data_IF_797403195232
#
_entry.id   IF_797403195232
#
_cell.length_a   1.000
_cell.length_b   1.000
_cell.length_c   1.000
_cell.angle_alpha   90.00
_cell.angle_beta   90.00
_cell.angle_gamma   90.00
#
_symmetry.space_group_name_H-M   'P 1'
#
loop_
_entity.id
_entity.type
_entity.pdbx_description
1 polymer ?
#
# COMPACT_ATOMS: atom_id res chain seq x y z
N UNK A 1 20.48 7.47 33.80
CA UNK A 1 19.21 6.48 34.18
C UNK A 1 19.09 5.28 32.85
N UNK A 2 18.94 4.16 33.00
CA UNK A 2 18.79 3.16 31.70
C UNK A 2 17.92 4.09 30.74
N UNK A 3 18.00 4.28 29.41
CA UNK A 3 17.02 4.74 28.17
C UNK A 3 15.84 3.32 28.24
N UNK A 4 16.24 2.18 28.34
CA UNK A 4 14.90 0.86 28.79
C UNK A 4 13.98 1.93 29.68
N UNK A 5 14.33 1.86 31.27
CA UNK A 5 13.85 2.60 32.00
C UNK A 5 13.08 3.87 31.92
N UNK A 6 13.92 4.43 31.31
CA UNK A 6 13.07 5.99 30.89
C UNK A 6 12.14 5.61 29.67
N UNK A 7 12.19 5.44 28.86
CA UNK A 7 11.19 4.21 27.71
C UNK A 7 9.98 3.88 28.95
N UNK A 8 10.33 3.11 29.48
CA UNK A 8 8.96 2.12 30.55
C UNK A 8 8.34 3.24 31.01
N UNK A 9 8.78 4.27 32.31
CA UNK A 9 8.52 5.08 32.67
C UNK A 9 8.06 6.02 31.81
N UNK A 10 8.51 6.54 30.50
CA UNK A 10 7.90 7.81 29.82
C UNK A 10 6.15 7.57 28.76
N UNK A 11 6.50 5.68 28.31
CA UNK A 11 5.33 5.67 27.88
C UNK A 11 4.49 4.61 28.71
N UNK A 12 4.74 4.42 30.07
CA UNK A 12 3.70 3.22 30.81
C UNK A 12 2.30 4.03 30.72
N UNK A 13 0.99 3.60 30.51
CA UNK A 13 -0.41 4.15 30.37
C UNK A 13 -0.15 5.37 29.84
N UNK A 14 0.76 5.57 28.80
CA UNK A 14 0.53 6.99 27.77
C UNK A 14 -0.43 5.99 26.24
N UNK A 15 -1.47 6.50 25.69
CA UNK A 15 -1.61 6.44 24.10
C UNK A 15 -0.56 6.70 23.18
N UNK A 16 -0.18 6.04 22.65
CA UNK A 16 0.31 5.97 21.35
C UNK A 16 -0.37 7.13 20.54
N UNK A 17 0.15 8.64 19.92
CA UNK A 17 -0.31 9.29 19.23
C UNK A 17 0.45 8.77 17.39
N UNK A 18 -1.11 8.23 16.79
CA UNK A 18 -0.69 7.77 15.51
C UNK A 18 -1.10 8.88 14.41
N UNK A 19 -0.62 8.33 13.30
CA UNK A 19 -1.06 9.06 12.27
C UNK A 19 -0.57 8.64 11.23
N UNK A 20 -1.14 8.60 10.01
CA UNK A 20 -0.96 8.07 8.71
C UNK A 20 -1.33 8.87 7.27
N UNK A 21 -0.72 8.69 6.21
CA UNK A 21 -1.14 8.84 4.76
C UNK A 21 -0.82 7.81 3.83
N UNK A 22 -1.56 7.80 2.91
CA UNK A 22 -0.76 6.83 1.53
C UNK A 22 0.09 8.19 0.26
N UNK A 23 1.25 7.38 0.86
CA UNK A 23 2.53 8.65 -0.57
C UNK A 23 2.04 8.12 -1.81
N UNK A 24 1.22 9.16 -2.86
CA UNK A 24 1.47 8.50 -3.91
C UNK A 24 2.46 8.77 -5.08
N UNK A 25 3.63 7.64 -5.52
CA UNK A 25 4.60 7.71 -5.99
C UNK A 25 5.14 8.69 -7.03
N UNK A 26 3.90 9.16 -6.95
CA UNK A 26 3.78 10.37 -8.77
C UNK A 26 3.98 11.53 -8.37
N UNK A 27 3.85 12.03 -7.09
CA UNK A 27 3.93 13.41 -6.02
C UNK A 27 4.46 13.70 -5.08
N UNK A 28 6.09 13.92 -5.29
CA UNK A 28 6.60 14.07 -3.97
C UNK A 28 6.48 15.11 -3.50
N UNK A 29 6.24 16.06 -3.89
CA UNK A 29 5.93 17.73 -3.20
C UNK A 29 4.60 17.38 -2.41
N UNK A 30 3.61 17.01 -2.65
CA UNK A 30 2.00 17.08 -2.24
C UNK A 30 2.45 15.73 -1.12
N UNK A 31 3.66 14.24 -0.89
CA UNK A 31 3.85 13.34 0.05
C UNK A 31 4.67 14.45 1.16
N UNK A 32 5.73 15.35 0.40
CA UNK A 32 6.89 15.89 1.82
C UNK A 32 5.58 17.00 2.54
N UNK A 33 4.89 17.77 1.98
CA UNK A 33 3.72 18.53 2.27
C UNK A 33 3.04 17.35 3.46
N UNK A 34 2.35 16.63 3.23
CA UNK A 34 1.52 15.44 4.29
C UNK A 34 2.92 15.34 5.26
N UNK A 35 4.06 14.68 4.96
CA UNK A 35 4.35 14.67 6.18
C UNK A 35 4.87 15.62 6.88
N UNK A 36 5.56 16.55 6.03
CA UNK A 36 5.49 18.34 7.13
C UNK A 36 4.60 18.33 8.06
N UNK A 37 3.14 18.43 7.29
CA UNK A 37 1.92 18.86 8.11
C UNK A 37 1.76 18.11 9.47
N UNK A 38 1.86 16.38 9.35
CA UNK A 38 1.66 15.87 10.12
C UNK A 38 2.78 15.96 10.90
N UNK A 39 3.91 15.69 10.99
CA UNK A 39 5.06 15.67 11.64
C UNK A 39 5.31 17.15 12.70
N UNK A 40 5.19 18.41 12.04
CA UNK A 40 4.33 19.64 12.24
C UNK A 40 3.17 19.38 13.53
N UNK A 41 2.26 18.93 13.34
CA UNK A 41 1.27 18.64 14.17
C UNK A 41 1.47 17.91 15.79
N UNK A 42 2.28 16.91 15.42
CA UNK A 42 2.85 16.51 16.65
C UNK A 42 3.94 17.16 16.97
N UNK A 43 4.86 17.53 16.54
CA UNK A 43 5.75 18.53 17.69
C UNK A 43 5.44 19.70 18.36
N UNK A 44 4.08 20.48 17.47
CA UNK A 44 3.83 21.89 18.38
C UNK A 44 2.71 21.17 19.16
N UNK A 45 1.45 19.94 19.48
CA UNK A 45 1.27 19.69 20.10
C UNK A 45 1.35 18.95 21.01
N UNK A 46 2.68 18.15 20.61
CA UNK A 46 2.99 17.34 21.45
C UNK A 46 4.03 17.04 22.46
N UNK A 47 4.74 16.15 23.85
CA UNK A 47 5.92 16.66 24.46
C UNK A 47 6.70 15.44 23.55
N UNK A 48 8.09 15.73 23.37
CA UNK A 48 9.26 14.85 22.98
C UNK A 48 9.35 13.73 23.70
N UNK A 49 8.25 13.41 24.68
CA UNK A 49 8.62 12.20 25.62
C UNK A 49 6.80 11.50 25.34
N UNK A 50 6.14 11.87 24.23
CA UNK A 50 4.65 11.22 23.54
C UNK A 50 5.42 10.24 23.23
N UNK A 51 5.03 8.99 23.32
CA UNK A 51 4.81 7.73 21.88
C UNK A 51 4.46 7.92 20.83
N UNK A 52 4.60 7.82 19.74
CA UNK A 52 4.22 8.31 18.39
C UNK A 52 4.21 7.11 17.27
N UNK A 53 3.90 7.26 16.65
CA UNK A 53 3.66 6.32 15.21
C UNK A 53 3.52 7.08 14.39
N UNK A 54 3.97 7.63 12.84
CA UNK A 54 3.74 7.37 11.68
C UNK A 54 4.06 6.84 10.72
N UNK A 55 2.67 6.46 10.19
CA UNK A 55 2.81 5.45 9.16
C UNK A 55 2.62 5.84 7.59
N UNK A 56 3.26 5.83 6.35
CA UNK A 56 3.11 6.79 5.73
C UNK A 56 2.82 4.73 4.54
N UNK A 57 1.62 4.91 4.15
CA UNK A 57 1.35 3.80 3.14
C UNK A 57 1.61 4.11 2.24
N UNK A 58 2.41 3.00 1.24
CA UNK A 58 2.84 3.03 -0.34
C UNK A 58 1.93 1.24 -1.40
N UNK A 59 2.26 1.42 -2.02
CA UNK A 59 1.66 0.36 -2.77
C UNK A 59 3.01 -0.89 -2.44
N UNK A 60 2.66 -2.13 -1.73
CA UNK A 60 3.27 -2.70 -1.79
C UNK A 60 4.28 -2.73 -0.83
N UNK A 61 3.86 -2.11 0.11
CA UNK A 61 5.14 -1.58 1.34
C UNK A 61 4.23 -0.35 2.46
N UNK A 62 5.35 -0.03 3.45
CA UNK A 62 4.78 0.74 3.91
C UNK A 62 6.39 1.34 4.64
N UNK A 63 6.31 2.46 5.47
CA UNK A 63 7.55 3.41 6.16
C UNK A 63 6.84 3.94 7.40
N UNK A 64 7.07 3.48 8.02
CA UNK A 64 7.25 4.07 9.97
C UNK A 64 8.04 4.75 10.44
N UNK A 65 7.78 5.59 10.82
CA UNK A 65 8.69 6.91 11.85
C UNK A 65 8.38 6.78 12.97
N UNK A 66 9.20 6.24 13.59
CA UNK A 66 8.79 6.32 15.42
C UNK A 66 10.15 5.82 15.81
N UNK A 67 9.41 6.67 17.31
CA UNK A 67 10.92 6.49 18.68
C UNK A 67 11.53 4.61 18.36
N UNK A 68 12.94 4.47 18.56
CA UNK A 68 13.56 3.10 18.68
C UNK A 68 12.82 2.85 20.32
N UNK A 69 13.14 1.87 19.90
CA UNK A 69 12.03 0.73 21.52
C UNK A 69 10.76 0.97 21.16
N UNK A 70 9.79 1.46 20.46
CA UNK A 70 8.51 1.43 20.53
C UNK A 70 7.85 0.16 20.76
N UNK A 71 8.66 -0.13 19.39
CA UNK A 71 7.35 -1.84 18.91
C UNK A 71 8.33 -2.99 19.76
N UNK A 72 10.28 -3.18 19.51
CA UNK A 72 10.68 -3.68 20.35
C UNK A 72 12.08 -3.05 21.26
N UNK A 73 11.90 -3.36 22.15
CA UNK A 73 12.47 -3.21 23.57
C UNK A 73 13.85 -3.68 23.56
N UNK A 74 14.33 -4.54 22.73
CA UNK A 74 15.23 -5.47 22.83
C UNK A 74 16.36 -4.61 21.62
N UNK A 75 15.50 -4.14 20.60
CA UNK A 75 16.30 -3.12 19.78
C UNK A 75 17.26 -1.97 20.22
N UNK A 76 16.12 -1.63 21.23
CA UNK A 76 16.85 -0.12 21.97
C UNK A 76 18.29 -0.63 23.19
N UNK A 77 17.87 -2.05 23.93
CA UNK A 77 19.15 -2.76 24.86
C UNK A 77 20.58 -2.80 23.61
N UNK A 78 20.23 -3.17 22.72
CA UNK A 78 21.42 -3.60 21.60
C UNK A 78 22.07 -2.19 21.20
N UNK A 79 21.39 -1.15 21.04
CA UNK A 79 21.97 -0.39 20.76
C UNK A 79 22.68 0.75 21.99
N UNK A 80 21.95 0.60 23.05
CA UNK A 80 23.36 1.35 23.96
C UNK A 80 24.39 0.40 24.43
N UNK A 81 24.17 -0.57 23.87
CA UNK A 81 25.11 -1.93 24.66
C UNK A 81 26.74 -1.09 23.11
N UNK A 82 25.92 -1.52 21.63
CA UNK A 82 26.24 -0.34 21.00
C UNK A 82 27.49 0.83 21.37
N UNK A 83 26.45 2.21 22.30
CA UNK A 83 26.86 2.96 22.25
C UNK A 83 28.22 3.43 23.33
N UNK A 84 27.61 2.09 24.64
CA UNK A 84 28.85 2.30 25.84
C UNK A 84 29.81 1.70 25.14
N UNK A 85 30.14 0.83 24.17
CA UNK A 85 30.65 -0.12 23.50
C UNK A 85 31.76 1.06 23.04
N UNK A 86 31.69 2.03 22.56
CA UNK A 86 31.66 3.10 21.37
C UNK A 86 32.54 4.09 22.27
N UNK A 87 31.81 4.93 22.94
CA UNK A 87 31.57 6.24 23.42
C UNK A 87 31.90 6.05 25.57
N UNK A 88 32.16 4.83 25.87
CA UNK A 88 32.86 4.56 27.04
C UNK A 88 31.02 4.50 27.84
N UNK A 89 31.22 4.33 29.30
CA UNK A 89 29.75 4.27 30.47
C UNK A 89 30.12 6.10 31.08
N UNK A 90 30.50 6.62 30.44
CA UNK A 90 30.48 8.46 31.06
C UNK A 90 29.96 9.03 30.10
N UNK A 91 29.69 9.23 28.56
CA UNK A 91 28.44 9.89 27.65
C UNK A 91 27.05 9.07 27.49
N UNK A 92 26.31 9.60 28.70
CA UNK A 92 25.12 9.55 28.82
C UNK A 92 24.40 10.59 27.80
N UNK A 93 24.29 10.35 26.80
CA UNK A 93 23.09 11.08 25.75
C UNK A 93 21.67 10.03 26.14
N UNK A 94 20.74 10.55 26.80
CA UNK A 94 19.45 10.17 27.33
C UNK A 94 18.70 10.42 26.37
N UNK A 95 19.06 10.91 24.52
CA UNK A 95 18.41 11.04 23.88
C UNK A 95 17.38 9.81 23.30
N UNK A 96 16.45 9.67 22.91
CA UNK A 96 15.61 8.02 21.96
C UNK A 96 16.04 8.57 20.62
N UNK A 97 16.90 7.36 19.98
CA UNK A 97 16.96 7.47 18.55
C UNK A 97 15.78 7.70 17.67
N UNK A 98 15.85 8.34 16.51
CA UNK A 98 14.36 8.65 16.00
C UNK A 98 14.34 7.33 14.62
N UNK A 99 13.62 6.53 14.64
CA UNK A 99 14.16 5.33 13.67
C UNK A 99 12.83 5.82 12.10
N UNK A 100 13.48 5.21 11.57
CA UNK A 100 12.77 5.08 9.83
C UNK A 100 12.46 3.95 9.41
N UNK A 101 11.41 3.28 9.24
CA UNK A 101 11.41 2.05 8.66
C UNK A 101 10.86 1.77 7.68
N UNK A 102 11.24 1.09 6.50
CA UNK A 102 10.61 0.37 5.53
C UNK A 102 10.58 -0.76 5.40
N UNK A 103 8.83 -1.15 5.34
CA UNK A 103 8.89 -2.93 5.32
C UNK A 103 8.18 -3.10 4.08
N UNK A 104 8.72 -3.60 3.32
CA UNK A 104 8.30 -3.97 1.69
C UNK A 104 7.54 -5.07 1.76
N UNK A 105 5.82 -5.16 1.42
CA UNK A 105 5.03 -6.49 1.76
C UNK A 105 5.34 -7.32 -0.18
N UNK A 106 6.64 -7.97 -0.25
CA UNK A 106 6.75 -8.94 -1.04
C UNK A 106 7.63 -9.96 -0.32
N UNK A 107 7.51 -11.20 -1.58
CA UNK A 107 7.91 -12.52 -0.25
C UNK A 107 9.78 -12.18 -0.68
N UNK A 108 10.00 -12.72 0.60
CA UNK A 108 11.92 -12.59 0.79
C UNK A 108 12.59 -11.14 0.69
N UNK A 109 11.74 -10.47 0.62
CA UNK A 109 11.91 -8.65 1.02
C UNK A 109 12.32 -8.27 2.70
N UNK A 110 13.34 -7.87 2.79
CA UNK A 110 13.70 -7.88 4.63
C UNK A 110 13.17 -6.28 5.00
N UNK A 111 12.55 -5.60 6.41
CA UNK A 111 12.37 -4.75 6.75
C UNK A 111 13.81 -4.16 6.58
N UNK A 112 13.64 -2.71 6.30
CA UNK A 112 15.25 -1.39 5.72
C UNK A 112 15.06 -0.83 7.24
N UNK A 113 15.91 -0.62 8.21
CA UNK A 113 15.83 0.10 9.15
C UNK A 113 17.07 1.23 9.50
N UNK A 114 16.74 2.57 9.48
CA UNK A 114 17.57 4.12 9.57
C UNK A 114 17.17 4.58 10.86
N UNK A 115 18.42 5.08 11.37
CA UNK A 115 18.42 5.53 12.77
C UNK A 115 18.58 7.18 12.13
N UNK A 116 18.01 8.03 12.31
CA UNK A 116 17.80 9.55 11.79
C UNK A 116 17.85 10.60 13.30
N UNK A 117 19.00 10.77 13.68
CA UNK A 117 18.82 11.77 14.62
C UNK A 117 17.90 10.87 15.85
N UNK A 118 17.85 11.77 16.61
CA UNK A 118 16.68 11.48 18.08
C UNK A 118 15.43 12.01 17.91
N UNK A 119 14.24 11.56 18.91
CA UNK A 119 13.07 12.55 18.90
C UNK A 119 13.43 13.73 19.86
N UNK A 120 14.11 14.07 20.65
CA UNK A 120 14.42 15.16 21.04
C UNK A 120 15.18 16.33 20.19
N UNK A 121 16.06 15.88 19.26
CA UNK A 121 16.03 16.77 17.53
C UNK A 121 15.00 17.30 17.33
N UNK A 122 14.20 15.81 17.04
CA UNK A 122 12.52 15.98 15.95
C UNK A 122 12.12 17.90 16.42
N UNK A 123 11.79 17.53 18.19
CA UNK A 123 11.06 18.67 18.84
C UNK A 123 12.04 20.05 19.08
N UNK A 124 13.55 20.21 18.80
CA UNK A 124 14.19 21.29 19.16
C UNK A 124 14.78 21.24 17.83
N UNK A 125 14.44 21.33 16.43
CA UNK A 125 15.09 21.89 15.65
C UNK A 125 14.66 20.88 14.37
N UNK A 126 13.40 20.70 14.46
CA UNK A 126 12.12 20.57 13.48
C UNK A 126 13.00 21.03 12.24
N UNK A 127 13.27 22.01 11.60
CA UNK A 127 13.35 22.11 10.06
C UNK A 127 14.56 21.62 9.98
N UNK A 128 15.79 21.55 10.47
CA UNK A 128 17.00 20.94 10.07
C UNK A 128 16.39 19.10 9.73
N UNK A 129 15.75 18.66 11.08
CA UNK A 129 15.27 17.35 11.11
C UNK A 129 14.34 16.87 9.97
N UNK A 130 13.82 17.76 9.49
CA UNK A 130 12.45 17.15 8.81
C UNK A 130 12.84 17.01 7.41
N UNK A 131 14.36 17.64 6.79
CA UNK A 131 14.85 16.97 5.78
C UNK A 131 15.67 15.69 5.88
N UNK A 132 16.41 15.67 6.54
CA UNK A 132 17.34 14.50 6.92
C UNK A 132 15.60 12.96 7.13
N UNK A 133 14.79 13.26 7.50
CA UNK A 133 13.58 12.07 7.75
C UNK A 133 13.18 12.66 6.21
N UNK A 134 13.00 13.43 5.43
CA UNK A 134 12.31 13.06 4.13
C UNK A 134 13.00 12.43 3.39
N UNK A 135 14.39 13.14 3.20
CA UNK A 135 15.60 12.17 1.96
C UNK A 135 15.30 10.64 2.31
N UNK A 136 15.47 9.94 3.71
CA UNK A 136 15.29 9.03 3.77
C UNK A 136 13.76 8.59 3.48
N UNK A 137 12.90 9.14 3.62
CA UNK A 137 11.53 8.45 3.13
C UNK A 137 11.60 8.50 1.58
N UNK A 138 12.50 10.04 1.29
CA UNK A 138 12.31 9.71 -0.53
C UNK A 138 12.86 8.20 -0.80
N UNK A 139 13.97 8.35 -0.31
CA UNK A 139 14.86 6.50 -1.02
C UNK A 139 14.19 5.55 -0.66
N UNK A 140 13.47 5.57 0.60
CA UNK A 140 12.17 4.62 0.47
C UNK A 140 11.35 4.09 -0.49
N UNK A 141 10.51 5.13 -0.37
CA UNK A 141 9.49 5.36 -1.76
C UNK A 141 10.01 4.93 -2.82
N UNK A 142 11.22 5.73 -3.24
CA UNK A 142 11.98 4.63 -4.71
C UNK A 142 12.12 3.52 -4.55
N UNK A 143 12.50 3.10 -3.64
CA UNK A 143 13.02 1.70 -3.46
C UNK A 143 11.91 1.09 -3.28
N UNK A 144 11.12 1.12 -2.88
CA UNK A 144 9.24 0.75 -2.99
C UNK A 144 8.97 1.09 -4.61
N UNK A 145 9.03 2.22 -5.16
CA UNK A 145 8.33 2.01 -6.06
C UNK A 145 9.58 1.48 -7.36
N UNK A 146 10.63 1.30 -7.61
CA UNK A 146 11.58 0.09 -7.85
C UNK A 146 10.66 -1.85 -7.98
N UNK A 147 10.56 -1.96 -6.61
CA UNK A 147 9.57 -3.15 -6.62
C UNK A 147 8.50 -3.44 -6.81
N UNK A 148 7.57 -2.16 -6.83
CA UNK A 148 6.25 -2.46 -7.55
C UNK A 148 6.52 -2.30 -9.25
N UNK A 149 7.53 -1.50 -9.88
CA UNK A 149 8.23 -1.60 -11.40
C UNK A 149 8.39 -3.03 -11.89
N UNK A 150 8.64 -4.11 -10.46
CA UNK A 150 9.35 -5.47 -10.74
C UNK A 150 8.41 -5.92 -10.68
N UNK A 151 7.35 -6.24 -9.98
CA UNK A 151 6.12 -6.51 -9.91
C UNK A 151 5.36 -6.47 -11.06
N UNK A 152 4.77 -5.14 -11.57
CA UNK A 152 4.15 -4.97 -12.82
C UNK A 152 4.91 -5.29 -14.21
N UNK A 153 6.28 -5.71 -13.89
CA UNK A 153 6.77 -6.55 -15.39
C UNK A 153 6.52 -7.91 -15.59
N UNK A 154 6.18 -8.33 -14.43
CA UNK A 154 6.46 -9.52 -14.17
C UNK A 154 5.02 -10.19 -14.60
N UNK A 155 3.93 -9.25 -13.88
CA UNK A 155 2.42 -9.61 -14.26
C UNK A 155 1.81 -9.30 -16.04
N UNK A 156 2.95 -8.12 -16.54
CA UNK A 156 2.44 -7.79 -17.63
C UNK A 156 3.55 -8.64 -18.80
N UNK A 157 4.04 -9.69 -18.27
CA UNK A 157 5.24 -10.77 -19.16
C UNK A 157 4.18 -11.57 -19.17
N UNK A 158 3.48 -12.42 -17.98
CA UNK A 158 2.51 -13.00 -17.66
C UNK A 158 1.45 -13.13 -18.38
N UNK A 159 0.58 -12.05 -18.20
CA UNK A 159 -0.21 -11.59 -19.80
C UNK A 159 -0.32 -11.76 -21.02
N UNK A 160 1.57 -11.65 -21.52
CA UNK A 160 1.66 -11.99 -23.05
C UNK A 160 1.39 -13.04 -22.65
N UNK A 161 2.17 -14.32 -22.32
CA UNK A 161 1.95 -15.67 -22.09
C UNK A 161 0.45 -16.05 -22.58
N UNK A 162 -0.36 -15.43 -21.48
CA UNK A 162 -1.85 -16.01 -21.25
C UNK A 162 -2.55 -15.65 -22.85
N UNK A 163 -2.35 -14.24 -22.85
CA UNK A 163 -2.55 -14.03 -23.91
C UNK A 163 -2.56 -14.78 -25.45
N UNK A 164 -1.54 -15.17 -25.46
CA UNK A 164 -0.50 -15.87 -26.74
C UNK A 164 -1.65 -17.50 -26.45
N UNK A 165 -1.62 -18.24 -25.43
CA UNK A 165 -2.74 -19.53 -25.02
C UNK A 165 -4.01 -19.34 -25.37
N UNK A 166 -4.93 -18.18 -25.34
CA UNK A 166 -5.78 -17.67 -25.62
C UNK A 166 -5.89 -17.94 -27.10
N UNK A 167 -4.88 -16.72 -27.71
CA UNK A 167 -5.36 -16.73 -29.08
C UNK A 167 -4.91 -17.79 -30.09
N UNK A 168 -4.62 -18.62 -29.49
CA UNK A 168 -3.70 -20.26 -29.85
C UNK A 168 -5.16 -21.07 -29.93
N UNK A 169 -5.99 -20.95 -28.62
CA UNK A 169 -7.03 -21.59 -28.87
C UNK A 169 -8.21 -21.49 -29.81
N UNK A 170 -8.23 -19.67 -29.53
CA UNK A 170 -9.76 -19.01 -30.13
C UNK A 170 -9.40 -19.01 -31.65
N UNK A 171 -8.03 -19.09 -32.02
CA UNK A 171 -8.16 -18.90 -33.11
C UNK A 171 -8.17 -20.04 -34.31
N UNK A 172 -8.50 -21.53 -33.50
CA UNK A 172 -8.22 -22.75 -33.87
C UNK A 172 -9.97 -22.89 -34.27
N UNK A 173 -11.14 -22.44 -33.54
CA UNK A 173 -12.33 -22.61 -33.48
C UNK A 173 -12.93 -21.49 -34.33
N UNK A 174 -14.30 -21.79 -34.89
CA UNK A 174 -15.29 -21.11 -35.36
C UNK A 174 -15.88 -20.05 -34.72
N UNK A 175 -16.47 -19.06 -35.38
CA UNK A 175 -17.26 -18.01 -34.74
C UNK A 175 -18.00 -18.85 -33.83
N UNK A 176 -18.73 -19.89 -34.79
CA UNK A 176 -20.03 -20.56 -34.04
C UNK A 176 -19.65 -21.72 -32.75
N UNK A 177 -18.50 -22.24 -32.51
CA UNK A 177 -17.91 -23.07 -31.58
C UNK A 177 -17.51 -21.65 -30.61
N UNK A 178 -16.73 -20.81 -31.05
CA UNK A 178 -16.83 -19.24 -29.99
C UNK A 178 -17.93 -18.78 -29.19
N UNK A 179 -18.68 -18.65 -30.04
CA UNK A 179 -19.56 -18.16 -29.76
C UNK A 179 -21.05 -19.49 -28.61
N UNK A 180 -20.84 -20.63 -28.54
CA UNK A 180 -21.13 -21.90 -28.03
C UNK A 180 -20.46 -22.04 -26.40
N UNK A 181 -18.87 -21.75 -26.89
CA UNK A 181 -18.09 -21.59 -25.64
C UNK A 181 -18.25 -20.17 -24.56
N UNK A 182 -18.18 -18.95 -25.33
CA UNK A 182 -18.08 -17.75 -24.45
C UNK A 182 -19.63 -17.39 -24.25
N UNK A 183 -20.95 -17.84 -24.71
CA UNK A 183 -22.14 -17.20 -24.49
C UNK A 183 -22.48 -16.44 -25.70
N UNK A 184 -21.20 -15.66 -26.26
CA UNK A 184 -21.25 -14.28 -27.26
C UNK A 184 -20.88 -14.45 -28.23
N UNK A 185 -20.85 -13.87 -29.61
CA UNK A 185 -20.29 -13.80 -30.87
C UNK A 185 -18.77 -13.06 -30.79
N UNK A 186 -17.82 -13.91 -31.29
CA UNK A 186 -16.25 -13.08 -31.42
C UNK A 186 -15.62 -13.45 -32.88
N UNK A 187 -16.10 -12.15 -33.54
CA UNK A 187 -15.39 -12.13 -35.33
C UNK A 187 -14.34 -12.61 -34.93
N UNK A 188 -13.37 -13.05 -36.13
CA UNK A 188 -12.03 -13.64 -36.55
C UNK A 188 -11.09 -11.82 -36.36
N UNK A 189 -11.42 -10.63 -36.58
CA UNK A 189 -10.71 -9.47 -36.74
C UNK A 189 -10.63 -9.17 -35.38
N UNK A 190 -11.86 -9.60 -34.07
CA UNK A 190 -11.59 -9.08 -33.16
C UNK A 190 -11.60 -10.22 -32.14
N UNK A 191 -10.59 -11.26 -32.14
CA UNK A 191 -10.10 -12.28 -31.53
C UNK A 191 -8.94 -11.71 -30.59
N UNK A 192 -7.99 -11.02 -31.02
CA UNK A 192 -6.74 -10.26 -30.60
C UNK A 192 -7.21 -9.32 -29.49
N UNK A 193 -8.50 -8.38 -29.85
CA UNK A 193 -8.88 -7.80 -28.89
C UNK A 193 -9.25 -8.37 -27.72
N UNK A 194 -9.93 -9.34 -27.62
CA UNK A 194 -10.94 -10.57 -27.21
C UNK A 194 -9.56 -10.96 -26.46
N UNK A 195 -8.22 -11.48 -26.81
CA UNK A 195 -7.71 -12.44 -25.93
C UNK A 195 -6.43 -11.43 -25.20
N UNK A 196 -6.65 -10.25 -25.43
CA UNK A 196 -5.92 -9.18 -24.80
C UNK A 196 -6.32 -8.60 -23.56
N UNK A 197 -7.52 -9.05 -23.87
CA UNK A 197 -8.90 -8.46 -22.43
C UNK A 197 -9.05 -9.77 -21.57
N UNK A 198 -9.25 -11.05 -21.89
CA UNK A 198 -9.11 -12.20 -21.11
C UNK A 198 -7.69 -12.06 -20.32
N UNK A 199 -6.55 -11.74 -21.46
CA UNK A 199 -5.68 -11.82 -20.16
C UNK A 199 -5.00 -10.48 -19.28
N UNK A 200 -5.53 -9.39 -19.87
CA UNK A 200 -5.77 -8.05 -18.66
C UNK A 200 -6.27 -8.27 -17.67
N UNK A 201 -7.62 -9.25 -17.98
CA UNK A 201 -8.66 -9.63 -16.49
C UNK A 201 -7.77 -10.65 -15.60
N UNK A 202 -7.49 -11.97 -16.44
CA UNK A 202 -6.63 -12.67 -15.77
C UNK A 202 -5.69 -11.96 -14.75
N UNK A 203 -4.56 -11.50 -14.59
CA UNK A 203 -3.91 -10.57 -14.20
C UNK A 203 -4.25 -9.57 -12.88
N UNK A 204 -5.95 -8.87 -13.00
CA UNK A 204 -6.42 -8.15 -12.79
C UNK A 204 -7.23 -9.41 -11.03
N UNK A 205 -7.69 -10.07 -12.09
CA UNK A 205 -7.97 -11.48 -10.57
C UNK A 205 -7.13 -11.62 -9.88
N UNK A 206 -5.78 -12.02 -10.49
CA UNK A 206 -5.17 -12.63 -9.61
C UNK A 206 -4.61 -11.44 -8.32
N UNK A 207 -4.73 -10.40 -8.93
CA UNK A 207 -4.06 -9.15 -7.68
C UNK A 207 -5.25 -9.31 -6.87
N UNK A 208 -6.37 -9.36 -7.52
CA UNK A 208 -8.15 -9.32 -6.66
C UNK A 208 -8.34 -10.37 -5.49
N UNK A 209 -8.07 -11.36 -6.09
CA UNK A 209 -8.15 -12.54 -4.93
C UNK A 209 -6.68 -12.84 -3.94
N UNK A 210 -5.72 -12.25 -4.56
CA UNK A 210 -4.75 -12.29 -3.37
C UNK A 210 -4.40 -11.09 -2.37
N UNK A 211 -5.65 -10.10 -2.80
CA UNK A 211 -6.22 -9.17 -1.77
C UNK A 211 -7.36 -9.72 -1.03
N UNK A 212 -8.36 -10.14 -1.58
CA UNK A 212 -8.91 -10.81 -0.50
C UNK A 212 -8.77 -12.23 0.42
N UNK A 213 -7.57 -12.60 -0.12
CA UNK A 213 -7.78 -14.01 0.63
C UNK A 213 -6.54 -13.26 1.69
N UNK A 214 -5.71 -12.05 1.56
CA UNK A 214 -5.34 -11.60 2.73
C UNK A 214 -6.27 -11.06 3.69
N UNK A 215 -7.26 -10.25 3.40
CA UNK A 215 -8.14 -9.84 4.21
C UNK A 215 -8.68 -11.32 5.15
N UNK A 216 -9.42 -12.14 4.24
CA UNK A 216 -9.86 -13.41 5.22
C UNK A 216 -9.40 -13.96 5.76
N UNK A 217 -7.89 -14.30 5.89
CA UNK A 217 -7.09 -14.41 6.57
C UNK A 217 -6.48 -13.78 7.47
N UNK A 218 -6.27 -12.54 7.71
CA UNK A 218 -5.50 -11.88 8.31
C UNK A 218 -6.23 -10.57 9.48
N UNK A 219 -7.07 -10.09 8.28
CA UNK A 219 -8.04 -9.35 9.11
C UNK A 219 -9.80 -9.73 9.75
N UNK A 220 -10.03 -10.63 9.03
CA UNK A 220 -11.27 -11.28 9.24
C UNK A 220 -10.91 -12.35 10.03
N UNK A 221 -10.23 -13.43 9.99
CA UNK A 221 -10.47 -14.74 10.16
C UNK A 221 -11.49 -15.47 11.08
N UNK A 222 -11.31 -15.24 12.56
CA UNK A 222 -12.22 -16.03 13.08
C UNK A 222 -13.75 -15.01 13.30
N UNK A 223 -13.52 -13.69 13.42
CA UNK A 223 -14.24 -12.48 13.47
C UNK A 223 -15.18 -12.59 12.83
N UNK A 224 -16.74 -12.26 13.24
CA UNK A 224 -17.26 -11.75 12.11
C UNK A 224 -17.07 -10.24 10.86
N UNK A 225 -17.55 -10.19 10.22
CA UNK A 225 -17.34 -8.53 9.78
C UNK A 225 -17.53 -7.00 10.92
N UNK A 226 -18.61 -7.12 11.13
CA UNK A 226 -18.94 -6.18 12.10
C UNK A 226 -17.85 -6.15 13.11
N UNK A 227 -17.39 -7.03 13.81
CA UNK A 227 -16.49 -7.03 14.81
C UNK A 227 -14.90 -6.64 14.06
N UNK A 228 -14.55 -6.92 12.74
CA UNK A 228 -13.62 -6.63 12.18
C UNK A 228 -13.80 -5.12 11.80
N UNK A 229 -14.83 -4.68 11.44
CA UNK A 229 -14.80 -3.25 11.03
C UNK A 229 -15.12 -2.53 12.10
N UNK A 230 -15.79 -2.92 13.25
CA UNK A 230 -15.97 -1.77 14.89
C UNK A 230 -14.00 -1.54 14.95
N UNK A 231 -13.09 -2.85 15.43
CA UNK A 231 -11.88 -2.27 15.42
C UNK A 231 -10.97 -1.12 14.53
N UNK A 232 -10.83 -0.37 15.40
CA UNK A 232 -10.22 0.63 14.64
C UNK A 232 -9.06 0.24 13.09
N UNK A 233 -8.29 -0.44 14.22
CA UNK A 233 -6.46 -1.02 13.54
C UNK A 233 -7.18 -1.66 12.15
N UNK A 234 -7.89 -3.09 12.10
CA UNK A 234 -8.36 -3.81 10.71
C UNK A 234 -9.54 -3.08 10.09
N UNK A 235 -9.91 -2.12 10.52
CA UNK A 235 -10.92 -1.39 9.69
C UNK A 235 -9.94 -0.37 9.02
N UNK A 236 -9.35 0.48 9.14
CA UNK A 236 -7.93 1.14 8.96
C UNK A 236 -6.84 0.36 7.50
N UNK A 237 -6.87 -1.08 8.17
CA UNK A 237 -5.86 -2.17 7.51
C UNK A 237 -6.58 -2.52 6.27
N UNK A 238 -7.94 -2.68 6.41
CA UNK A 238 -8.86 -2.77 5.27
C UNK A 238 -9.03 -2.15 4.00
N UNK A 239 -9.47 -0.61 4.33
CA UNK A 239 -8.92 0.62 3.37
C UNK A 239 -8.08 0.52 2.65
N UNK A 240 -6.71 0.54 3.72
CA UNK A 240 -5.57 0.56 3.07
C UNK A 240 -5.44 -0.85 2.26
N UNK A 241 -5.50 -1.97 2.04
CA UNK A 241 -5.72 -2.93 1.29
C UNK A 241 -6.39 -2.46 0.16
N UNK A 242 -7.60 -2.05 0.27
CA UNK A 242 -7.95 -1.94 -0.86
C UNK A 242 -7.49 -0.66 -1.86
N UNK A 243 -7.25 0.71 -1.28
CA UNK A 243 -5.93 1.73 -1.99
C UNK A 243 -5.09 0.36 -2.66
N UNK A 244 -4.06 -0.06 -2.09
CA UNK A 244 -3.23 -0.86 -2.59
C UNK A 244 -3.41 -1.70 -3.75
N UNK A 245 -4.50 -2.53 -3.99
CA UNK A 245 -4.99 -3.30 -4.74
C UNK A 245 -5.55 -2.28 -6.02
N UNK A 246 -5.73 -1.17 -5.78
CA UNK A 246 -6.62 0.11 -6.82
C UNK A 246 -4.96 0.42 -7.47
N UNK A 247 -4.09 0.74 -6.63
CA UNK A 247 -2.88 1.06 -7.07
C UNK A 247 -2.23 0.31 -7.89
N UNK A 248 -2.01 -1.22 -7.49
CA UNK A 248 -1.56 -2.29 -8.18
C UNK A 248 -2.31 -2.66 -9.94
N UNK A 249 -3.38 -2.60 -9.42
CA UNK A 249 -4.13 -2.54 -11.02
C UNK A 249 -3.99 -1.70 -11.64
N UNK A 250 -4.06 -0.15 -11.11
CA UNK A 250 -4.08 1.07 -12.15
C UNK A 250 -2.04 0.84 -12.60
N UNK A 251 -1.83 0.66 -11.96
CA UNK A 251 0.31 0.88 -12.27
C UNK A 251 0.30 -0.45 -13.15
N UNK A 252 -0.43 -1.25 -13.37
CA UNK A 252 -0.66 -2.17 -14.07
C UNK A 252 -0.87 -2.26 -15.64
N UNK A 253 -1.81 -1.30 -15.79
CA UNK A 253 -2.45 -1.03 -16.84
C UNK A 253 -2.13 0.17 -17.14
N UNK A 254 -1.34 1.20 -16.76
CA UNK A 254 -0.16 2.50 -16.91
C UNK A 254 1.04 1.97 -17.53
N UNK A 255 1.27 0.67 -16.79
CA UNK A 255 2.71 0.30 -17.44
C UNK A 255 3.52 -0.21 -18.98
N UNK A 256 1.76 -0.92 -18.79
CA UNK A 256 1.55 -1.90 -19.89
C UNK A 256 1.59 -1.45 -21.31
N UNK A 257 1.45 0.06 -21.15
CA UNK A 257 1.45 1.27 -22.30
C UNK A 257 2.37 1.69 -22.44
N UNK A 258 2.99 2.25 -23.54
CA UNK A 258 3.99 3.11 -23.92
C UNK A 258 3.32 4.21 -24.22
N UNK A 259 2.10 4.91 -24.17
CA UNK A 259 0.97 6.05 -24.83
C UNK A 259 1.60 7.07 -24.16
N UNK A 260 2.57 8.05 -24.60
CA UNK A 260 2.43 9.22 -22.78
C UNK A 260 0.85 10.26 -23.13
N UNK A 261 -0.05 10.31 -24.43
CA UNK A 261 -1.39 11.22 -24.04
C UNK A 261 -2.50 9.97 -23.24
N UNK A 262 -2.35 8.79 -23.27
CA UNK A 262 -2.89 7.92 -22.29
C UNK A 262 -2.40 7.63 -21.02
N UNK A 263 -1.16 7.93 -20.77
CA UNK A 263 -0.81 8.21 -18.97
C UNK A 263 -0.97 9.13 -18.47
N UNK A 264 -0.82 10.64 -19.26
CA UNK A 264 -1.61 11.27 -19.03
C UNK A 264 -3.05 11.68 -18.92
N UNK A 265 -3.94 10.93 -19.61
CA UNK A 265 -4.98 10.43 -19.19
C UNK A 265 -5.42 9.67 -18.17
N UNK A 266 -5.05 8.84 -18.00
CA UNK A 266 -5.30 7.83 -16.89
C UNK A 266 -4.40 8.71 -15.22
N UNK A 267 -3.48 9.71 -15.47
CA UNK A 267 -3.06 10.46 -14.38
C UNK A 267 -4.03 11.15 -13.76
N UNK A 268 -4.89 11.97 -15.03
CA UNK A 268 -6.26 12.51 -14.84
C UNK A 268 -6.86 11.99 -13.91
N UNK A 269 -7.43 10.82 -14.50
CA UNK A 269 -8.82 9.94 -13.60
C UNK A 269 -8.14 9.15 -12.87
N UNK A 270 -6.90 9.21 -12.24
CA UNK A 270 -6.53 8.56 -11.59
C UNK A 270 -7.37 8.70 -10.22
N UNK A 271 -7.20 9.99 -9.74
CA UNK A 271 -8.38 10.51 -8.36
C UNK A 271 -9.68 10.18 -8.60
N UNK A 272 -10.66 10.54 -9.64
CA UNK A 272 -11.60 9.85 -9.78
C UNK A 272 -11.81 8.41 -9.63
N UNK A 273 -11.01 7.21 -10.37
CA UNK A 273 -11.27 6.09 -9.81
C UNK A 273 -10.73 5.57 -8.82
N UNK A 274 -10.21 6.17 -8.05
CA UNK A 274 -9.96 5.93 -6.47
C UNK A 274 -10.99 6.39 -5.44
N UNK A 275 -11.81 7.48 -5.66
CA UNK A 275 -12.88 7.97 -5.21
C UNK A 275 -13.57 7.00 -5.24
N UNK A 276 -14.01 6.73 -6.65
CA UNK A 276 -15.26 5.90 -6.69
C UNK A 276 -15.42 4.79 -6.12
N UNK A 277 -13.93 3.84 -6.42
CA UNK A 277 -14.24 2.51 -5.94
C UNK A 277 -13.96 2.52 -4.13
N UNK A 278 -13.37 3.64 -3.49
CA UNK A 278 -13.86 4.01 -2.18
C UNK A 278 -14.99 4.21 -1.85
N UNK A 279 -15.88 4.88 -2.44
CA UNK A 279 -17.29 5.05 -1.96
C UNK A 279 -17.98 4.04 -1.99
N UNK A 280 -17.98 3.09 -3.46
CA UNK A 280 -18.37 1.38 -3.75
C UNK A 280 -18.26 0.67 -2.40
N UNK A 281 -16.65 0.58 -1.98
CA UNK A 281 -16.49 -0.32 -1.04
C UNK A 281 -17.38 -0.09 0.52
N UNK A 282 -17.05 1.57 0.47
CA UNK A 282 -17.87 1.95 1.64
C UNK A 282 -18.83 1.59 2.27
N UNK A 283 -19.94 1.88 0.50
CA UNK A 283 -21.25 1.65 0.78
C UNK A 283 -21.57 0.07 0.88
N UNK A 284 -20.48 -0.90 0.11
CA UNK A 284 -20.74 -2.20 0.26
C UNK A 284 -20.39 -2.55 1.43
N UNK A 285 -19.93 -1.79 2.46
CA UNK A 285 -19.04 -2.29 3.84
C UNK A 285 -20.30 -1.82 4.70
N UNK A 286 -21.21 -0.77 4.30
CA UNK A 286 -21.96 -0.31 5.58
C UNK A 286 -23.69 -1.43 5.24
N UNK A 287 -23.74 -1.90 4.01
CA UNK A 287 -24.96 -2.78 3.97
C UNK A 287 -24.77 -3.74 4.28
N UNK A 288 -23.45 -4.40 4.69
CA UNK A 288 -22.65 -5.85 4.95
C UNK A 288 -23.36 -5.57 6.54
N UNK A 289 -22.70 -4.47 7.50
CA UNK A 289 -23.37 -3.50 8.80
C UNK A 289 -24.27 -4.13 9.22
N UNK A 290 -24.85 -3.16 8.54
CA UNK A 290 -26.80 -2.93 8.54
C UNK A 290 -27.43 -4.06 8.09
N UNK A 291 -27.20 -5.33 7.75
CA UNK A 291 -27.80 -6.83 7.44
C UNK A 291 -27.01 -7.70 9.03
N UNK A 292 -26.03 -7.04 9.47
CA UNK A 292 -25.61 -8.02 10.25
C UNK A 292 -24.97 -9.72 9.79
N UNK A 293 -24.18 -9.36 8.51
CA UNK A 293 -23.64 -10.53 7.17
C UNK A 293 -22.15 -11.04 8.66
N UNK A 294 -22.65 -12.23 8.88
CA UNK A 294 -21.76 -13.13 9.63
C UNK A 294 -20.08 -13.46 8.76
N UNK A 295 -20.58 -13.74 7.74
CA UNK A 295 -19.66 -14.42 6.46
C UNK A 295 -19.73 -13.49 5.78
N UNK A 296 -18.53 -12.99 5.18
CA UNK A 296 -18.40 -12.22 3.89
C UNK A 296 -17.21 -12.68 3.09
N UNK A 297 -17.70 -13.07 1.81
CA UNK A 297 -16.46 -13.63 1.14
C UNK A 297 -16.09 -12.43 0.40
N UNK A 298 -14.40 -12.19 0.63
CA UNK A 298 -13.75 -11.02 0.15
C UNK A 298 -13.45 -11.54 -0.87
N UNK A 299 -13.32 -12.38 -1.37
CA UNK A 299 -12.83 -12.86 -2.98
C UNK A 299 -14.20 -11.92 -3.67
N UNK A 300 -15.52 -12.24 -3.71
CA UNK A 300 -16.33 -11.60 -3.81
C UNK A 300 -16.54 -10.01 -3.94
N UNK A 301 -16.47 -9.80 -2.56
CA UNK A 301 -16.51 -8.61 -2.37
C UNK A 301 -14.99 -7.24 -2.78
N UNK A 302 -14.25 -7.99 -2.96
CA UNK A 302 -13.02 -7.40 -3.77
C UNK A 302 -13.16 -7.18 -5.37
N UNK A 303 -14.23 -8.69 -5.89
CA UNK A 303 -14.23 -9.13 -7.41
C UNK A 303 -15.53 -7.73 -8.11
N UNK A 304 -15.82 -7.81 -6.77
CA UNK A 304 -17.23 -6.80 -7.14
C UNK A 304 -16.97 -5.34 -7.38
N UNK A 305 -15.72 -4.85 -6.50
CA UNK A 305 -15.47 -3.45 -6.30
C UNK A 305 -14.12 -2.80 -7.49
N UNK A 306 -13.58 -3.97 -7.67
CA UNK A 306 -12.40 -3.70 -8.77
C UNK A 306 -12.74 -4.49 -10.35
N UNK A 307 -13.52 -5.44 -10.83
CA UNK A 307 -13.75 -5.82 -11.74
C UNK A 307 -14.27 -4.41 -13.01
N UNK A 308 -15.35 -4.03 -12.46
CA UNK A 308 -15.58 -2.50 -12.85
C UNK A 308 -14.83 -1.70 -12.76
N UNK A 309 -13.89 -1.45 -11.92
CA UNK A 309 -12.79 -0.49 -11.98
C UNK A 309 -11.68 -0.66 -13.44
N UNK A 310 -11.33 -2.00 -12.91
CA UNK A 310 -10.34 -2.54 -14.31
C UNK A 310 -11.03 -2.23 -15.91
N UNK A 311 -12.49 -2.59 -15.57
CA UNK A 311 -12.96 -2.59 -17.12
C UNK A 311 -12.80 -0.73 -17.42
N UNK A 312 -13.58 -0.19 -16.71
CA UNK A 312 -12.78 1.13 -16.74
C UNK A 312 -12.02 1.81 -17.48
N UNK A 313 -10.41 1.34 -16.64
CA UNK A 313 -9.63 1.70 -16.97
C UNK A 313 -9.62 1.13 -18.43
N UNK A 314 -9.88 -0.61 -18.60
CA UNK A 314 -9.32 -0.64 -20.15
C UNK A 314 -10.26 -0.30 -21.30
N UNK A 315 -11.58 0.20 -20.87
CA UNK A 315 -12.10 0.94 -21.95
C UNK A 315 -11.72 2.61 -22.05
N UNK A 316 -10.94 3.15 -21.35
CA UNK A 316 -9.92 4.45 -21.52
C UNK A 316 -8.97 4.08 -22.06
N UNK A 317 -8.25 2.90 -22.30
CA UNK A 317 -7.10 2.56 -22.65
C UNK A 317 -7.18 1.86 -23.66
N UNK A 318 -8.48 1.32 -24.80
CA UNK A 318 -8.84 1.07 -26.08
C UNK A 318 -9.61 2.28 -26.49
N UNK A 319 -9.55 3.92 -26.31
CA UNK A 319 -9.46 4.47 -26.38
C UNK A 319 -8.31 5.59 -27.48
N UNK A 320 -6.94 4.90 -27.11
CA UNK A 320 -6.11 5.11 -27.65
C UNK A 320 -5.24 4.05 -28.30
N UNK A 321 -6.39 3.48 -28.69
CA UNK A 321 -5.37 2.29 -29.72
C UNK A 321 -6.10 2.48 -31.62
N UNK A 322 -5.22 4.00 -31.55
CA UNK A 322 -5.56 3.75 -32.58
C UNK A 322 -3.80 3.80 -33.53
#
# INVERSE_FOLDING_TARGET
MDIQDKLKRDYENKSIYTAGFYADPDNDLANRKKLFDVLKSLVENQEATTPFALQIMLTNGEINVMPLGLVDLDELKKYENEQRSKHGLDEHNDDIPLLIQYAPHAEKKEVVKKRIGTVQELFTNFNEQIEKIWQTIKKFMQDNFALLTTIEKDLIADSQNVMQEYRITFSKMTEAERKEKLGFSVPENEINQFCRYMADMHEVQAVVLSAGAFVNHELLGKNSFTEMISDNIRRSTLFWVLDNTFYEIYYYFYMSNANDKLHKRLKHQRETFIVNMRNDAFHRAQEFTEKQTKKVDFNEYFSDIFIPVAEQIIAEVNKFKD
#
